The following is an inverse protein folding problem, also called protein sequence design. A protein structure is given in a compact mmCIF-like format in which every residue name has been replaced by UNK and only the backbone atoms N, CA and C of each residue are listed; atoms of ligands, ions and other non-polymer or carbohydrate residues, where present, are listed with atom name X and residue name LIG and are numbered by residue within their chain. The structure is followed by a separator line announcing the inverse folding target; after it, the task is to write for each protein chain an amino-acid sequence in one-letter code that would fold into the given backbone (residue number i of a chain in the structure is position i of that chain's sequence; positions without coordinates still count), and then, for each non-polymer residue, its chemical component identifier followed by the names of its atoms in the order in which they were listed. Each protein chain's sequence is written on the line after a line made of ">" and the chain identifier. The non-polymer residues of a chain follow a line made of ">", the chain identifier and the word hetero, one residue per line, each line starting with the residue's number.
data_IF_452167332172
#
_entry.id   IF_452167332172
#
_cell.length_a   1.000
_cell.length_b   1.000
_cell.length_c   1.000
_cell.angle_alpha   90.00
_cell.angle_beta   90.00
_cell.angle_gamma   90.00
#
_symmetry.space_group_name_H-M   'P 1'
#
loop_
_entity.id
_entity.type
_entity.pdbx_description
1 polymer ?
#
# COMPACT_ATOMS: atom_id res chain seq x y z
N UNK A 1 -11.66 -28.20 12.68
CA UNK A 1 -13.01 -27.38 13.03
C UNK A 1 -14.43 -26.80 12.54
N UNK A 2 -13.72 -25.86 11.51
CA UNK A 2 -15.65 -25.59 10.85
C UNK A 2 -16.10 -26.71 9.87
N UNK A 3 -15.25 -27.80 9.46
CA UNK A 3 -15.84 -29.48 8.91
C UNK A 3 -16.71 -29.60 9.83
N UNK A 4 -15.74 -30.00 10.87
CA UNK A 4 -16.36 -30.89 12.04
C UNK A 4 -17.71 -29.66 12.66
N UNK A 5 -17.62 -28.98 12.65
CA UNK A 5 -19.29 -28.11 12.26
C UNK A 5 -20.27 -28.36 11.29
N UNK A 6 -19.41 -28.43 10.30
CA UNK A 6 -20.43 -28.56 8.81
C UNK A 6 -20.63 -29.91 8.91
N UNK A 7 -20.09 -30.96 9.25
CA UNK A 7 -20.32 -32.35 9.60
C UNK A 7 -21.34 -33.10 10.83
N UNK A 8 -21.31 -32.38 11.66
CA UNK A 8 -22.52 -32.14 12.92
C UNK A 8 -23.64 -32.12 12.39
N UNK A 9 -23.62 -30.74 11.95
CA UNK A 9 -24.73 -30.19 11.20
C UNK A 9 -25.79 -30.79 10.74
N UNK A 10 -24.63 -31.98 9.18
CA UNK A 10 -25.18 -32.84 8.37
C UNK A 10 -25.51 -34.20 8.79
N UNK A 11 -25.13 -34.47 9.68
CA UNK A 11 -25.34 -35.59 10.73
C UNK A 11 -26.39 -35.76 11.91
N UNK A 12 -26.84 -34.32 12.80
CA UNK A 12 -27.83 -34.19 13.32
C UNK A 12 -28.38 -32.40 13.27
N UNK A 13 -29.64 -33.14 12.32
CA UNK A 13 -30.25 -31.87 12.05
C UNK A 13 -30.75 -30.81 12.85
N UNK A 14 -31.38 -31.24 14.16
CA UNK A 14 -31.72 -30.67 14.87
C UNK A 14 -30.74 -29.56 15.51
N UNK A 15 -29.41 -29.19 15.51
CA UNK A 15 -28.43 -28.63 15.62
C UNK A 15 -27.78 -27.92 14.51
N UNK A 16 -28.94 -27.93 13.45
CA UNK A 16 -28.25 -27.08 12.61
C UNK A 16 -28.23 -25.83 12.39
N UNK A 17 -29.03 -24.80 13.19
CA UNK A 17 -29.29 -23.65 13.61
C UNK A 17 -28.16 -23.19 13.95
N UNK A 18 -28.00 -24.08 15.60
CA UNK A 18 -26.65 -24.06 16.86
C UNK A 18 -25.25 -23.64 15.59
N UNK A 19 -25.04 -24.91 14.86
CA UNK A 19 -23.92 -25.07 13.93
C UNK A 19 -23.84 -23.99 13.33
N UNK A 20 -24.82 -23.30 12.30
CA UNK A 20 -24.65 -22.01 11.64
C UNK A 20 -24.55 -20.71 12.34
N UNK A 21 -25.42 -20.68 13.43
CA UNK A 21 -24.53 -19.75 14.55
C UNK A 21 -23.10 -19.81 14.93
N UNK A 22 -22.09 -20.86 15.36
CA UNK A 22 -21.01 -20.91 15.26
C UNK A 22 -20.24 -20.88 14.66
N UNK A 23 -20.42 -21.21 13.56
CA UNK A 23 -19.49 -21.02 12.30
C UNK A 23 -19.77 -19.48 11.85
N UNK A 24 -20.81 -18.43 12.09
CA UNK A 24 -21.04 -17.40 11.85
C UNK A 24 -19.95 -16.51 12.92
N UNK A 25 -20.09 -16.85 13.91
CA UNK A 25 -19.13 -16.43 15.43
C UNK A 25 -17.80 -16.99 15.16
N UNK A 26 -17.37 -17.38 14.22
CA UNK A 26 -15.80 -18.21 14.08
C UNK A 26 -15.31 -17.33 13.11
N UNK A 27 -15.87 -16.67 11.98
CA UNK A 27 -15.47 -15.84 10.73
C UNK A 27 -16.11 -14.66 11.56
N UNK A 28 -16.98 -13.89 12.39
CA UNK A 28 -16.69 -12.58 12.67
C UNK A 28 -15.78 -12.21 13.34
N UNK A 29 -14.95 -13.49 14.45
CA UNK A 29 -14.37 -13.73 15.48
C UNK A 29 -12.65 -13.30 14.60
N UNK A 30 -12.18 -14.08 13.78
CA UNK A 30 -11.61 -14.56 13.11
C UNK A 30 -11.20 -12.72 12.28
N UNK A 31 -11.90 -12.68 11.73
CA UNK A 31 -12.12 -10.94 10.92
C UNK A 31 -11.85 -9.83 12.26
N UNK A 32 -12.07 -9.81 13.24
CA UNK A 32 -12.04 -8.84 14.26
C UNK A 32 -10.55 -9.01 14.69
N UNK A 33 -10.29 -10.19 15.09
CA UNK A 33 -9.25 -10.72 15.51
C UNK A 33 -7.85 -10.13 14.69
N UNK A 34 -8.08 -10.37 13.68
CA UNK A 34 -6.91 -10.26 12.25
C UNK A 34 -6.73 -8.57 12.11
N UNK A 35 -8.08 -7.66 12.38
CA UNK A 35 -8.01 -6.38 12.21
C UNK A 35 -7.42 -5.98 13.55
N UNK A 36 -7.56 -6.43 14.75
CA UNK A 36 -6.66 -5.90 16.08
C UNK A 36 -5.69 -5.78 15.57
N UNK A 37 -5.30 -7.58 15.50
CA UNK A 37 -3.23 -7.52 15.63
C UNK A 37 -2.38 -7.00 14.35
N UNK A 38 -3.44 -6.86 13.24
CA UNK A 38 -2.71 -5.93 12.06
C UNK A 38 -2.65 -4.03 12.15
N UNK A 39 -3.77 -3.57 12.20
CA UNK A 39 -4.40 -2.17 12.45
C UNK A 39 -4.47 -1.76 13.47
N UNK A 40 -5.07 -2.93 14.49
CA UNK A 40 -5.18 -2.04 15.81
C UNK A 40 -3.87 -2.10 16.43
N UNK A 41 -3.01 -2.45 15.88
CA UNK A 41 -1.15 -2.87 16.72
C UNK A 41 -1.02 -3.99 17.43
N UNK A 42 -2.08 -4.53 17.78
CA UNK A 42 -2.32 -5.36 18.59
C UNK A 42 -1.10 -6.44 18.51
N UNK A 43 -0.69 -6.59 17.61
CA UNK A 43 0.77 -7.64 17.40
C UNK A 43 2.14 -7.09 17.93
N UNK A 44 2.09 -5.68 17.84
CA UNK A 44 2.97 -4.91 18.72
C UNK A 44 3.00 -5.51 20.42
N UNK A 45 1.85 -5.17 21.10
CA UNK A 45 1.29 -5.48 22.63
C UNK A 45 1.84 -6.59 23.01
N UNK A 46 0.72 -7.85 22.27
CA UNK A 46 0.30 -9.13 22.54
C UNK A 46 1.76 -10.31 21.83
N UNK A 47 2.54 -9.94 20.60
CA UNK A 47 3.72 -10.74 20.28
C UNK A 47 4.57 -10.07 20.64
N UNK A 48 4.78 -8.96 20.77
CA UNK A 48 6.36 -8.36 21.09
C UNK A 48 6.90 -7.89 19.74
N UNK A 49 6.06 -7.40 18.33
CA UNK A 49 6.88 -7.06 17.26
C UNK A 49 7.11 -5.42 17.54
N UNK A 50 7.98 -5.19 17.06
CA UNK A 50 8.77 -3.91 17.10
C UNK A 50 8.38 -3.00 16.07
N UNK A 51 7.26 -3.72 14.69
CA UNK A 51 6.89 -3.09 13.67
C UNK A 51 5.70 -3.77 12.95
N UNK A 52 4.79 -3.50 12.81
CA UNK A 52 3.96 -4.06 11.33
C UNK A 52 4.56 -3.89 9.82
N UNK A 53 5.02 -5.06 9.27
CA UNK A 53 6.05 -4.58 7.92
C UNK A 53 4.57 -4.84 7.11
N UNK A 54 4.90 -4.57 6.01
CA UNK A 54 4.35 -4.56 4.69
C UNK A 54 4.44 -6.39 3.92
N UNK A 55 5.10 -7.24 4.96
CA UNK A 55 4.93 -8.62 5.16
C UNK A 55 3.74 -9.05 5.86
N UNK A 56 3.78 -8.48 6.65
CA UNK A 56 2.74 -8.71 8.07
C UNK A 56 0.99 -8.63 7.42
N UNK A 57 0.91 -7.29 6.46
CA UNK A 57 -0.26 -6.88 5.95
C UNK A 57 -0.34 -7.76 4.72
N UNK A 58 0.41 -8.32 4.03
CA UNK A 58 0.40 -8.57 2.72
C UNK A 58 0.26 -10.52 2.76
N UNK A 59 0.38 -10.79 4.28
CA UNK A 59 -0.04 -12.32 4.84
C UNK A 59 -1.52 -12.19 5.26
N UNK A 60 -1.48 -10.84 5.99
CA UNK A 60 -2.81 -10.84 6.69
C UNK A 60 -4.02 -10.84 5.54
N UNK A 61 -3.24 -10.30 4.52
CA UNK A 61 -4.39 -9.99 3.08
C UNK A 61 -4.75 -11.25 2.47
N UNK A 62 -3.66 -12.14 2.30
CA UNK A 62 -4.12 -13.63 1.56
C UNK A 62 -4.81 -14.46 2.96
N UNK A 63 -4.46 -13.89 4.13
CA UNK A 63 -5.22 -15.07 4.57
C UNK A 63 -7.18 -14.52 4.91
N UNK A 64 -7.46 -13.21 4.90
CA UNK A 64 -8.41 -12.74 4.39
C UNK A 64 -9.04 -13.25 2.87
N UNK A 65 -8.58 -13.29 1.79
CA UNK A 65 -8.52 -13.93 0.75
C UNK A 65 -8.94 -14.73 0.44
N UNK A 66 -8.16 -15.78 1.52
CA UNK A 66 -8.75 -17.38 1.66
C UNK A 66 -10.26 -17.70 2.00
N UNK A 67 -10.34 -16.62 3.35
CA UNK A 67 -11.77 -16.54 3.51
C UNK A 67 -12.95 -16.24 2.78
N UNK A 68 -12.41 -15.23 2.45
CA UNK A 68 -13.71 -14.89 1.22
C UNK A 68 -13.64 -15.50 0.23
N UNK A 69 -12.60 -16.59 -0.47
CA UNK A 69 -13.22 -17.68 -1.40
C UNK A 69 -14.11 -18.77 -0.50
N UNK A 70 -13.34 -19.18 0.41
CA UNK A 70 -14.25 -20.25 1.36
C UNK A 70 -16.00 -20.37 1.66
N UNK A 71 -15.98 -18.37 1.89
CA UNK A 71 -17.38 -18.75 2.51
C UNK A 71 -18.03 -18.47 1.81
N UNK A 72 -18.63 -18.47 0.30
CA UNK A 72 -19.90 -18.93 -0.47
C UNK A 72 -19.64 -20.31 -0.50
N UNK A 73 -19.05 -21.44 -0.27
CA UNK A 73 -19.13 -22.57 -0.07
C UNK A 73 -19.34 -23.11 1.12
N UNK A 74 -18.64 -22.67 2.08
CA UNK A 74 -19.56 -23.09 3.59
C UNK A 74 -20.95 -22.63 4.04
N UNK A 75 -21.47 -21.71 2.97
CA UNK A 75 -22.87 -20.71 3.39
C UNK A 75 -23.44 -22.00 2.04
N UNK A 76 -23.46 -22.50 1.07
CA UNK A 76 -23.51 -23.59 0.36
C UNK A 76 -23.85 -25.18 1.10
N UNK A 77 -22.76 -25.35 2.27
CA UNK A 77 -22.60 -26.73 2.65
C UNK A 77 -24.07 -26.64 4.18
N UNK A 78 -23.63 -25.37 4.17
CA UNK A 78 -24.82 -25.46 5.50
C UNK A 78 -26.48 -25.10 4.96
N UNK A 79 -26.30 -24.85 3.59
CA UNK A 79 -27.67 -24.20 3.15
C UNK A 79 -28.40 -25.53 3.12
N UNK A 80 -28.10 -26.86 2.55
CA UNK A 80 -27.97 -27.99 2.16
C UNK A 80 -28.48 -29.00 3.59
N UNK A 81 -28.51 -28.52 4.87
CA UNK A 81 -28.75 -28.62 6.27
C UNK A 81 -30.00 -27.95 7.16
N UNK A 82 -30.71 -26.89 6.15
CA UNK A 82 -31.31 -25.81 6.64
C UNK A 82 -32.81 -26.38 6.12
N UNK A 83 -33.96 -25.73 6.88
CA UNK A 83 -35.29 -25.86 6.39
C UNK A 83 -35.30 -24.51 5.55
N UNK A 84 -36.64 -24.15 4.72
CA UNK A 84 -37.09 -23.42 3.78
C UNK A 84 -37.01 -21.38 4.78
N UNK A 85 -37.35 -22.08 5.68
CA UNK A 85 -37.80 -20.94 6.87
C UNK A 85 -36.21 -20.14 7.61
N UNK A 86 -35.50 -21.45 7.83
CA UNK A 86 -34.07 -21.11 8.29
C UNK A 86 -33.19 -20.28 7.35
N UNK A 87 -33.44 -20.73 5.67
CA UNK A 87 -32.09 -20.25 5.05
C UNK A 87 -32.45 -18.67 4.76
N UNK A 88 -32.77 -17.77 5.26
CA UNK A 88 -32.73 -16.37 5.21
C UNK A 88 -31.94 -15.82 6.34
N UNK A 89 -31.60 -16.94 7.30
CA UNK A 89 -29.94 -16.26 8.05
C UNK A 89 -29.11 -16.65 7.78
N UNK A 90 -29.38 -17.20 6.42
CA UNK A 90 -27.58 -17.14 5.94
C UNK A 90 -27.29 -15.69 5.02
N UNK A 91 -28.30 -15.06 5.31
CA UNK A 91 -27.90 -13.33 5.18
C UNK A 91 -26.66 -12.89 5.47
N UNK A 92 -26.44 -13.45 6.70
CA UNK A 92 -25.09 -13.01 7.83
C UNK A 92 -23.91 -13.81 6.98
N UNK A 93 -24.00 -14.37 5.97
CA UNK A 93 -22.56 -14.89 5.07
C UNK A 93 -22.21 -13.72 4.03
N UNK A 94 -23.65 -13.07 3.69
CA UNK A 94 -23.14 -12.18 2.26
C UNK A 94 -22.87 -10.99 3.47
N UNK A 95 -23.36 -9.99 4.46
CA UNK A 95 -22.34 -9.06 5.49
C UNK A 95 -21.04 -9.64 5.99
N UNK A 96 -21.04 -10.85 6.54
CA UNK A 96 -19.65 -11.08 6.49
C UNK A 96 -18.93 -11.19 5.31
N UNK A 97 -19.31 -12.05 4.25
CA UNK A 97 -18.24 -11.38 2.82
C UNK A 97 -18.25 -10.02 2.73
N UNK A 98 -18.98 -9.20 2.90
CA UNK A 98 -18.54 -7.90 2.82
C UNK A 98 -17.50 -7.13 3.37
N UNK A 99 -17.40 -7.35 5.03
CA UNK A 99 -16.46 -7.08 5.85
C UNK A 99 -15.46 -7.50 5.95
N UNK A 100 -15.19 -8.32 5.31
CA UNK A 100 -14.18 -9.25 5.14
C UNK A 100 -13.66 -8.20 3.69
N UNK A 101 -13.77 -8.00 2.59
CA UNK A 101 -13.63 -7.23 1.62
C UNK A 101 -13.52 -5.98 1.90
N UNK A 102 -13.98 -5.38 2.90
CA UNK A 102 -13.76 -3.82 3.61
C UNK A 102 -12.35 -3.99 4.02
N UNK A 103 -12.04 -4.93 4.92
CA UNK A 103 -10.99 -5.13 5.86
C UNK A 103 -9.48 -5.53 5.17
N UNK A 104 -9.99 -6.32 3.70
CA UNK A 104 -8.99 -6.60 2.95
C UNK A 104 -8.43 -5.14 2.27
N UNK A 105 -9.53 -4.63 1.82
CA UNK A 105 -9.30 -2.71 1.32
C UNK A 105 -8.57 -2.04 2.35
N UNK A 106 -8.99 -2.07 3.37
CA UNK A 106 -8.13 -1.15 4.49
C UNK A 106 -6.51 -1.59 4.95
N UNK A 107 -6.60 -3.08 4.85
CA UNK A 107 -5.11 -3.64 4.68
C UNK A 107 -4.18 -2.82 3.20
N UNK A 108 -4.91 -3.07 2.35
CA UNK A 108 -4.66 -2.22 0.71
C UNK A 108 -3.73 -1.01 1.00
N UNK A 109 -4.83 -0.13 1.22
CA UNK A 109 -4.72 0.93 1.56
C UNK A 109 -3.76 1.90 2.81
N UNK A 110 -3.22 0.71 3.37
CA UNK A 110 -2.67 1.14 4.81
C UNK A 110 -1.31 0.79 4.35
N UNK A 111 -0.99 0.10 3.02
CA UNK A 111 0.10 0.02 2.45
C UNK A 111 0.44 1.21 2.05
N UNK A 112 -0.44 1.65 0.97
CA UNK A 112 -0.38 3.41 0.15
C UNK A 112 0.11 4.51 1.16
N UNK A 113 -1.01 4.18 2.41
CA UNK A 113 -0.24 5.26 3.55
C UNK A 113 0.85 4.82 3.91
N UNK A 114 1.34 3.77 4.37
CA UNK A 114 3.16 3.41 4.48
C UNK A 114 3.86 4.39 3.75
N UNK A 115 3.68 4.39 2.25
CA UNK A 115 4.49 4.81 0.86
C UNK A 115 4.35 5.90 1.15
N UNK A 116 2.81 6.52 1.08
CA UNK A 116 3.10 8.21 1.13
C UNK A 116 3.79 8.83 2.23
N UNK A 117 3.81 8.60 3.38
CA UNK A 117 4.38 8.99 4.24
C UNK A 117 6.14 8.82 4.09
N UNK A 118 6.70 7.58 3.40
CA UNK A 118 7.97 7.93 3.10
C UNK A 118 7.91 8.81 1.97
N UNK A 119 7.33 8.78 0.77
CA UNK A 119 7.53 9.98 -0.28
C UNK A 119 7.70 11.21 0.81
N UNK A 120 6.89 11.45 1.16
CA UNK A 120 6.37 12.94 1.83
C UNK A 120 8.21 13.14 2.25
N UNK A 121 8.48 12.32 3.45
CA UNK A 121 9.94 12.54 4.09
C UNK A 121 11.21 13.08 3.17
N UNK A 122 10.96 12.03 2.44
CA UNK A 122 12.24 11.93 0.97
C UNK A 122 11.89 13.08 0.01
N UNK A 123 10.84 13.52 -0.24
CA UNK A 123 10.40 14.57 -0.63
C UNK A 123 10.64 16.22 -0.33
N UNK A 124 10.49 16.19 1.49
CA UNK A 124 10.80 17.03 2.11
C UNK A 124 12.24 17.25 2.09
N UNK A 125 13.39 16.20 2.09
CA UNK A 125 15.23 16.35 1.81
C UNK A 125 15.01 16.64 0.28
N UNK A 126 14.58 16.25 -0.15
CA UNK A 126 14.69 16.55 -1.74
C UNK A 126 13.78 18.89 -1.48
N UNK A 127 13.68 18.91 -1.05
CA UNK A 127 13.01 20.25 -0.62
C UNK A 127 13.74 20.83 0.07
N UNK A 128 14.38 20.68 0.82
CA UNK A 128 16.03 21.14 1.32
C UNK A 128 17.17 20.75 0.54
N UNK A 129 17.48 20.32 -0.20
CA UNK A 129 18.75 20.29 -0.85
C UNK A 129 19.07 21.28 -1.35
N UNK A 130 20.07 21.86 -1.22
CA UNK A 130 20.86 22.60 -2.33
C UNK A 130 21.52 22.22 -3.78
N UNK A 131 20.65 22.69 -4.37
CA UNK A 131 20.71 22.37 -5.97
C UNK A 131 21.39 22.97 -6.49
N UNK A 132 21.61 24.03 -6.29
CA UNK A 132 22.69 24.81 -7.12
C UNK A 132 24.41 25.16 -6.18
N UNK A 133 24.37 24.03 -5.65
CA UNK A 133 25.70 23.83 -5.20
C UNK A 133 26.79 23.95 -6.57
N UNK A 134 27.73 24.43 -6.69
CA UNK A 134 29.03 24.44 -7.76
C UNK A 134 29.65 23.15 -7.27
N UNK A 135 29.20 21.96 -7.90
CA UNK A 135 29.87 20.58 -7.84
C UNK A 135 30.64 20.31 -8.71
N UNK A 136 32.30 19.80 -8.58
CA UNK A 136 33.10 19.97 -9.64
C UNK A 136 33.82 18.56 -10.21
N UNK A 137 32.64 17.67 -10.95
CA UNK A 137 32.58 16.22 -10.93
C UNK A 137 31.75 14.97 -11.59
N UNK A 138 32.02 13.97 -12.38
CA UNK A 138 31.12 13.34 -13.12
C UNK A 138 30.05 13.04 -11.97
N UNK A 139 29.87 12.89 -10.79
CA UNK A 139 29.05 12.59 -9.93
C UNK A 139 27.88 13.79 -9.74
N UNK A 140 28.15 14.44 -10.32
CA UNK A 140 27.54 16.33 -10.62
C UNK A 140 25.86 15.38 -10.82
N UNK A 141 25.57 14.03 -11.65
CA UNK A 141 24.01 14.28 -11.92
C UNK A 141 23.60 12.74 -11.46
N UNK A 142 24.86 12.28 -10.35
CA UNK A 142 24.06 10.91 -9.26
C UNK A 142 23.07 11.48 -8.92
N UNK A 143 22.00 10.15 -8.73
CA UNK A 143 20.98 10.60 -8.43
C UNK A 143 20.92 10.70 -6.57
N UNK A 144 20.56 11.35 -5.89
CA UNK A 144 20.52 11.71 -4.85
C UNK A 144 20.16 10.97 -3.71
N UNK A 145 21.13 10.40 -2.44
CA UNK A 145 21.11 9.01 -1.66
C UNK A 145 19.45 9.48 -1.67
N UNK A 146 18.55 10.66 -1.14
CA UNK A 146 16.91 10.13 -0.85
C UNK A 146 16.42 9.65 -2.01
N UNK A 147 16.71 9.88 -2.87
CA UNK A 147 15.97 9.42 -4.25
C UNK A 147 16.29 8.09 -4.55
N UNK A 148 17.03 7.51 -4.32
CA UNK A 148 17.96 6.25 -4.14
C UNK A 148 17.22 5.02 -3.16
N UNK A 149 17.26 5.76 -1.99
CA UNK A 149 16.49 5.61 -0.69
C UNK A 149 15.38 4.84 -0.80
N UNK A 150 14.02 6.13 -1.24
CA UNK A 150 13.16 6.09 -2.10
C UNK A 150 12.63 4.78 -3.13
N UNK A 151 13.32 5.10 -4.03
CA UNK A 151 13.35 3.94 -5.31
C UNK A 151 13.53 2.32 -4.56
N UNK A 152 14.85 1.89 -3.75
CA UNK A 152 15.13 0.92 -2.70
C UNK A 152 13.86 0.59 -2.21
N UNK A 153 13.27 1.61 -1.58
CA UNK A 153 11.74 0.57 -0.42
C UNK A 153 10.70 0.43 -1.21
N UNK A 154 10.78 1.30 -2.40
CA UNK A 154 9.63 0.87 -3.31
C UNK A 154 9.87 -0.71 -4.14
N UNK A 155 11.06 -0.76 -4.53
CA UNK A 155 11.11 -2.16 -4.78
C UNK A 155 11.36 -2.94 -4.15
N UNK A 156 11.23 -2.82 -2.52
CA UNK A 156 11.67 -3.81 -1.40
C UNK A 156 10.03 -3.77 -1.12
N UNK A 157 9.36 -3.14 -1.49
CA UNK A 157 8.01 -3.45 -1.21
C UNK A 157 7.08 -3.96 -2.48
N UNK A 158 7.54 -3.93 -3.75
CA UNK A 158 7.34 -4.51 -4.47
C UNK A 158 7.86 -6.23 -4.84
N UNK A 159 8.76 -6.39 -4.13
CA UNK A 159 9.13 -7.44 -3.94
C UNK A 159 8.61 -8.17 -3.34
N UNK A 160 8.17 -7.82 -2.03
CA UNK A 160 7.49 -8.38 -0.87
C UNK A 160 6.18 -8.72 -1.32
N UNK A 161 5.68 -7.77 -1.74
CA UNK A 161 4.00 -7.77 -2.37
C UNK A 161 3.79 -8.58 -3.51
N UNK A 162 4.47 -8.82 -4.40
CA UNK A 162 4.61 -10.36 -5.30
C UNK A 162 4.94 -11.90 -4.99
N UNK A 163 5.72 -11.38 -4.07
CA UNK A 163 5.96 -13.01 -3.15
C UNK A 163 4.61 -13.45 -2.47
N UNK A 164 3.59 -12.53 -2.28
CA UNK A 164 2.69 -13.01 -1.42
C UNK A 164 1.12 -12.74 -1.97
N UNK A 165 1.34 -11.54 -3.07
CA UNK A 165 -0.35 -11.06 -3.51
C UNK A 165 -0.12 -11.80 -4.92
N UNK A 166 -1.64 -12.45 -5.58
CA UNK A 166 -2.21 -12.74 -6.83
C UNK A 166 -1.30 -11.25 -7.66
N UNK A 167 -0.93 -11.12 -8.69
CA UNK A 167 -0.51 -10.56 -9.86
C UNK A 167 -1.55 -9.22 -9.85
N UNK A 168 -2.40 -9.70 -10.19
CA UNK A 168 -4.11 -8.65 -10.05
C UNK A 168 -4.01 -7.50 -8.65
N UNK A 169 -3.59 -8.49 -7.45
CA UNK A 169 -3.65 -7.30 -6.04
C UNK A 169 -2.43 -6.47 -6.36
N UNK A 170 -1.49 -6.83 -6.52
CA UNK A 170 -0.10 -6.63 -6.41
C UNK A 170 -0.19 -5.37 -7.55
N UNK A 171 -0.55 -5.41 -9.06
CA UNK A 171 -0.90 -4.94 -10.13
C UNK A 171 -1.92 -3.41 -9.17
N UNK A 172 -2.77 -3.80 -8.66
CA UNK A 172 -3.52 -2.58 -8.21
C UNK A 172 -2.81 -1.84 -6.74
N UNK A 173 -2.65 -2.42 -6.33
CA UNK A 173 -1.59 -1.34 -4.90
C UNK A 173 -0.61 -0.71 -5.36
N UNK A 174 0.40 -1.37 -6.48
CA UNK A 174 1.42 -0.58 -6.89
C UNK A 174 1.34 0.82 -7.94
N UNK A 175 -0.17 0.11 -9.03
CA UNK A 175 -0.32 1.98 -8.87
C UNK A 175 -1.20 2.51 -8.15
N UNK A 176 -1.44 2.60 -7.53
CA UNK A 176 -1.74 3.22 -5.97
C UNK A 176 -0.64 4.56 -5.68
N UNK A 177 0.26 3.23 -5.55
CA UNK A 177 1.60 3.85 -4.69
C UNK A 177 2.10 4.75 -6.25
N UNK A 178 2.04 4.56 -6.81
CA UNK A 178 3.04 5.43 -8.09
C UNK A 178 2.00 6.48 -8.19
N UNK A 179 0.98 6.56 -8.71
CA UNK A 179 0.39 7.55 -8.88
C UNK A 179 0.07 8.86 -7.57
N UNK A 180 0.14 7.71 -6.16
CA UNK A 180 0.32 9.02 -5.29
C UNK A 180 1.75 9.74 -4.89
N UNK A 181 2.74 8.62 -5.91
CA UNK A 181 4.24 9.45 -5.40
C UNK A 181 4.35 10.90 -6.82
N UNK A 182 3.64 10.18 -7.61
CA UNK A 182 3.35 11.61 -8.91
C UNK A 182 3.11 12.53 -7.99
N UNK A 183 1.90 12.48 -7.51
CA UNK A 183 1.07 13.66 -6.89
C UNK A 183 1.88 14.35 -5.83
N UNK A 184 2.55 13.38 -5.09
CA UNK A 184 3.11 14.27 -3.90
C UNK A 184 4.94 14.85 -4.27
N UNK A 185 5.43 14.10 -5.07
CA UNK A 185 6.28 14.43 -5.58
C UNK A 185 6.77 15.99 -6.50
N UNK A 186 5.56 16.00 -7.31
CA UNK A 186 5.16 17.19 -8.06
C UNK A 186 4.95 18.65 -7.16
N UNK A 187 4.04 18.07 -6.26
CA UNK A 187 3.83 19.25 -5.43
C UNK A 187 5.39 19.69 -4.13
N UNK A 188 5.74 18.82 -4.06
CA UNK A 188 7.41 19.05 -3.20
C UNK A 188 8.28 19.53 -4.64
N UNK A 189 8.55 19.46 -5.87
CA UNK A 189 9.24 19.55 -6.91
C UNK A 189 8.95 21.34 -7.06
N UNK A 190 7.53 21.66 -7.19
CA UNK A 190 7.07 22.73 -7.16
C UNK A 190 7.56 24.49 -6.29
N UNK A 191 7.58 23.08 -4.90
CA UNK A 191 8.43 24.31 -3.74
C UNK A 191 9.59 24.38 -3.67
N UNK A 192 10.79 23.58 -4.75
CA UNK A 192 12.18 23.51 -4.45
C UNK A 192 12.51 24.80 -5.15
N UNK A 193 13.34 25.84 -4.85
CA UNK A 193 14.38 27.21 -5.13
C UNK A 193 15.58 26.66 -5.72
N UNK A 194 15.31 27.18 -7.18
CA UNK A 194 16.36 26.50 -8.15
C UNK A 194 16.52 27.71 -9.16
N UNK A 195 18.20 28.29 -8.92
CA UNK A 195 18.48 29.35 -9.69
C UNK A 195 19.42 28.98 -10.79
N UNK A 196 19.79 27.78 -11.21
CA UNK A 196 20.83 27.53 -12.04
C UNK A 196 20.69 26.50 -12.47
N UNK A 197 21.11 26.37 -14.13
CA UNK A 197 20.82 25.56 -15.12
C UNK A 197 21.00 23.97 -15.13
N UNK A 198 22.46 24.23 -14.01
CA UNK A 198 23.13 22.78 -13.33
C UNK A 198 22.17 22.09 -12.06
N UNK A 199 21.86 23.14 -11.05
CA UNK A 199 20.32 22.80 -10.13
C UNK A 199 19.25 22.09 -10.92
N UNK A 200 18.86 22.59 -12.08
CA UNK A 200 17.82 21.86 -13.01
C UNK A 200 17.93 20.77 -13.52
N UNK A 201 19.70 20.35 -14.14
CA UNK A 201 20.26 19.32 -14.45
C UNK A 201 19.95 18.28 -13.42
N UNK A 202 20.65 18.03 -12.06
CA UNK A 202 20.46 17.70 -11.18
C UNK A 202 19.51 16.88 -10.40
N UNK A 203 18.26 18.06 -10.59
CA UNK A 203 16.56 17.70 -10.04
C UNK A 203 16.27 16.76 -11.43
N UNK A 204 16.62 16.94 -12.48
CA UNK A 204 16.10 16.02 -13.62
C UNK A 204 16.45 14.50 -13.79
N UNK A 205 18.28 14.70 -13.47
CA UNK A 205 18.11 13.25 -13.40
C UNK A 205 18.30 12.36 -12.45
N UNK A 206 17.52 13.30 -10.80
CA UNK A 206 16.93 12.34 -9.89
C UNK A 206 15.24 11.73 -10.17
N UNK A 207 14.54 13.02 -10.70
CA UNK A 207 13.31 12.24 -11.29
C UNK A 207 13.73 11.23 -12.84
N UNK A 208 14.29 11.43 -13.89
CA UNK A 208 14.73 10.59 -14.36
C UNK A 208 15.12 9.19 -14.07
N UNK A 209 16.41 9.12 -12.79
CA UNK A 209 16.54 8.02 -11.87
C UNK A 209 15.17 7.03 -11.59
N UNK A 210 14.59 8.17 -10.98
CA UNK A 210 12.95 7.25 -10.15
C UNK A 210 12.61 6.98 -11.21
N UNK A 211 11.87 7.52 -12.51
CA UNK A 211 11.10 6.48 -13.75
C UNK A 211 12.12 5.60 -14.28
N UNK A 212 13.18 5.67 -14.46
CA UNK A 212 14.04 4.23 -15.37
C UNK A 212 13.53 3.47 -14.28
N UNK A 213 14.08 3.90 -12.99
CA UNK A 213 14.10 2.22 -12.26
C UNK A 213 13.10 1.54 -11.71
N UNK A 214 11.53 2.45 -11.46
CA UNK A 214 10.30 1.92 -11.09
C UNK A 214 9.51 1.78 -12.43
N UNK A 215 10.31 1.76 -13.85
CA UNK A 215 9.70 1.21 -15.19
C UNK A 215 10.34 -0.32 -15.44
N UNK A 216 11.11 -0.59 -14.19
CA UNK A 216 11.80 -1.74 -14.64
C UNK A 216 11.21 -2.93 -13.59
N UNK A 217 9.82 -2.67 -12.89
CA UNK A 217 8.71 -3.11 -12.22
C UNK A 217 8.11 -4.37 -12.76
N UNK A 218 8.11 -5.49 -12.57
CA UNK A 218 7.31 -6.48 -13.14
C UNK A 218 5.75 -6.47 -12.95
N UNK A 219 5.12 -7.03 -14.14
CA UNK A 219 3.88 -6.41 -14.07
C UNK A 219 3.11 -5.13 -13.64
N UNK A 220 4.09 -4.55 -13.51
CA UNK A 220 3.29 -2.83 -12.80
C UNK A 220 3.75 -1.53 -14.04
N UNK A 221 2.41 -1.24 -14.12
CA UNK A 221 2.46 -0.30 -15.30
C UNK A 221 3.77 1.07 -14.62
N UNK A 222 4.46 1.35 -15.64
CA UNK A 222 5.48 2.51 -14.97
C UNK A 222 4.78 3.92 -15.16
N UNK A 223 5.47 4.58 -14.32
CA UNK A 223 5.24 6.21 -14.22
C UNK A 223 5.30 6.39 -15.36
N UNK A 224 4.19 7.91 -15.03
CA UNK A 224 4.13 8.57 -16.41
C UNK A 224 5.86 9.88 -16.27
N UNK A 225 5.70 10.55 -17.58
CA UNK A 225 6.64 11.38 -17.38
C UNK A 225 6.76 13.16 -17.07
N UNK A 226 5.60 13.10 -16.10
CA UNK A 226 5.07 13.88 -15.78
C UNK A 226 5.82 15.35 -14.62
N UNK A 227 6.45 14.13 -13.86
CA UNK A 227 7.85 14.92 -13.00
C UNK A 227 8.82 15.35 -14.04
N UNK A 228 8.74 14.67 -15.10
CA UNK A 228 10.23 15.49 -16.37
C UNK A 228 9.94 16.18 -16.48
N UNK A 229 8.33 16.28 -17.34
CA UNK A 229 7.61 18.34 -17.93
C UNK A 229 7.65 19.04 -16.81
N UNK A 230 7.57 18.52 -15.37
CA UNK A 230 7.47 19.58 -14.87
C UNK A 230 8.76 20.44 -14.45
N UNK A 231 9.61 19.17 -14.02
CA UNK A 231 11.21 20.05 -14.01
C UNK A 231 11.56 20.58 -15.38
N UNK A 232 11.67 19.87 -16.14
CA UNK A 232 11.70 20.85 -17.45
C UNK A 232 11.13 22.35 -17.86
N UNK A 233 10.15 22.59 -16.96
CA UNK A 233 9.44 23.63 -16.91
C UNK A 233 9.67 24.94 -16.03
N UNK A 234 10.60 24.48 -15.28
CA UNK A 234 11.05 24.95 -14.11
C UNK A 234 11.40 26.34 -14.60
N UNK A 235 11.57 27.40 -14.27
CA UNK A 235 11.71 28.81 -15.19
C UNK A 235 13.03 29.18 -13.91
N UNK A 236 14.48 29.12 -14.16
CA UNK A 236 15.42 29.56 -13.30
C UNK A 236 15.77 31.38 -13.52
N UNK A 237 15.05 31.86 -12.27
CA UNK A 237 15.09 32.95 -12.04
C UNK A 237 16.17 33.55 -11.54
N UNK A 238 16.31 34.87 -11.94
CA UNK A 238 17.89 35.36 -10.95
C UNK A 238 17.32 35.86 -9.64
N UNK A 239 18.12 35.59 -8.37
CA UNK A 239 18.19 35.79 -7.13
C UNK A 239 17.72 37.64 -7.08
N UNK A 240 16.73 38.04 -6.40
CA UNK A 240 16.70 39.27 -6.06
C UNK A 240 17.94 39.77 -5.69
N UNK A 241 18.51 41.06 -5.97
CA UNK A 241 19.73 41.20 -5.10
C UNK A 241 20.07 41.94 -3.96
N UNK A 242 20.69 41.15 -2.91
CA UNK A 242 20.77 42.07 -1.88
C UNK A 242 20.83 43.35 -2.02
N UNK A 243 20.32 44.19 -1.37
CA UNK A 243 20.21 45.80 -1.04
C UNK A 243 21.48 45.85 -0.86
N UNK A 244 22.17 46.95 -1.84
CA UNK A 244 23.72 47.75 -0.97
C UNK A 244 23.36 48.22 0.00
N UNK A 245 24.32 47.87 0.42
CA UNK A 245 24.74 48.45 2.07
C UNK A 245 24.45 49.67 1.72
N UNK A 246 24.35 50.67 2.80
CA UNK A 246 23.99 52.10 2.91
C UNK A 246 25.10 52.66 3.24
N UNK A 247 25.94 53.50 2.50
CA UNK A 247 26.84 54.12 2.62
C UNK A 247 26.86 55.50 4.07
#
# INVERSE_FOLDING_TARGET
>A
MVIDYIQCSANIQILATDVLHRVIEIFKLFNSRTCQVILGAGAIRSAGLKSITAKHIALASQSLGLVITLLPYVRECLRQTLTTHQEKLLIEFDRILKDYREHQSELHNNLVTIMAERAQFHGKTMQATDWDVKQAGPKDFSPTPNMELLVKETKTLHKVLGRYLSIDILQSIMSQVLRMYSQKLMAQIQEVDITTAQGKQRLLADVQYFIERLSTLDHVEPPNNSLEVLVNNITIGAKPRPPLPSR
#
